data_IF_269964775628
#
_entry.id   IF_269964775628
#
_cell.length_a   1.000
_cell.length_b   1.000
_cell.length_c   1.000
_cell.angle_alpha   90.00
_cell.angle_beta   90.00
_cell.angle_gamma   90.00
#
_symmetry.space_group_name_H-M   'P 1'
#
loop_
_entity.id
_entity.type
_entity.pdbx_description
1 polymer ?
#
# COMPACT_ATOMS: atom_id res chain seq x y z
N UNK A 1 -18.02 -10.73 -8.10
CA UNK A 1 -17.85 -10.38 -8.05
C UNK A 1 -17.54 -10.92 -8.36
N UNK A 2 -16.68 -10.24 -8.50
CA UNK A 2 -16.64 -10.24 -8.52
C UNK A 2 -15.85 -10.47 -9.38
N UNK A 3 -16.31 -11.09 -10.08
CA UNK A 3 -16.03 -10.98 -10.54
C UNK A 3 -16.41 -11.48 -11.32
N UNK A 4 -16.08 -11.23 -11.56
CA UNK A 4 -16.23 -11.48 -11.94
C UNK A 4 -16.26 -11.30 -12.74
N UNK A 5 -16.49 -10.98 -12.94
CA UNK A 5 -15.89 -10.37 -13.45
C UNK A 5 -15.97 -10.63 -14.27
N UNK A 6 -15.38 -9.92 -14.44
CA UNK A 6 -15.29 -10.32 -15.30
C UNK A 6 -14.59 -10.05 -15.86
N UNK A 7 -14.49 -10.18 -16.21
CA UNK A 7 -13.63 -9.71 -16.82
C UNK A 7 -13.21 -10.09 -16.92
N UNK A 8 -12.80 -9.95 -17.03
CA UNK A 8 -11.66 -10.69 -16.64
C UNK A 8 -11.11 -10.66 -17.88
N UNK A 9 -11.39 -10.47 -18.51
CA UNK A 9 -11.12 -11.15 -19.92
C UNK A 9 -10.50 -10.44 -20.65
N UNK A 10 -11.23 -9.42 -20.81
CA UNK A 10 -10.29 -8.46 -21.67
C UNK A 10 -9.31 -8.10 -20.54
N UNK A 11 -9.04 -8.45 -19.53
CA UNK A 11 -7.67 -8.25 -19.23
C UNK A 11 -6.85 -9.14 -19.38
N UNK A 12 -7.05 -10.25 -20.50
CA UNK A 12 -6.15 -11.26 -21.05
C UNK A 12 -5.30 -10.75 -21.88
N UNK A 13 -5.67 -9.96 -22.83
CA UNK A 13 -5.67 -9.13 -23.83
C UNK A 13 -4.26 -8.18 -23.56
N UNK A 14 -4.68 -7.64 -22.61
CA UNK A 14 -3.69 -6.33 -22.33
C UNK A 14 -2.59 -6.88 -21.34
N UNK A 15 -2.65 -8.00 -20.55
CA UNK A 15 -1.44 -8.44 -20.20
C UNK A 15 -0.11 -8.42 -20.69
N UNK A 16 -0.64 -8.43 -21.97
CA UNK A 16 0.47 -9.14 -22.76
C UNK A 16 1.44 -7.46 -23.07
N UNK A 17 0.98 -6.56 -23.36
CA UNK A 17 1.39 -5.25 -23.68
C UNK A 17 1.96 -4.25 -22.07
N UNK A 18 1.07 -4.93 -21.48
CA UNK A 18 1.46 -4.04 -19.72
C UNK A 18 3.47 -4.63 -19.64
N UNK A 19 3.62 -5.80 -19.71
CA UNK A 19 4.88 -6.22 -19.57
C UNK A 19 5.41 -5.05 -19.80
N UNK A 20 5.04 -4.42 -20.76
CA UNK A 20 6.10 -4.04 -21.01
C UNK A 20 6.49 -2.45 -19.88
N UNK A 21 5.81 -2.27 -19.40
CA UNK A 21 6.10 -1.49 -18.50
C UNK A 21 6.91 -1.89 -17.14
N UNK A 22 6.99 -2.86 -16.86
CA UNK A 22 7.22 -3.16 -15.70
C UNK A 22 7.32 -2.63 -15.03
N UNK A 23 7.58 -2.67 -13.94
CA UNK A 23 8.11 -1.75 -13.00
C UNK A 23 7.12 -0.44 -12.60
N UNK A 24 6.27 -0.11 -13.17
CA UNK A 24 5.80 0.79 -12.69
C UNK A 24 4.32 0.70 -12.51
N UNK A 25 4.09 0.34 -11.54
CA UNK A 25 2.38 -0.15 -11.49
C UNK A 25 2.72 -1.29 -11.27
N UNK A 26 1.47 -2.48 -11.18
CA UNK A 26 1.96 -3.59 -10.58
C UNK A 26 2.64 -3.50 -9.19
N UNK A 27 2.34 -2.94 -8.44
CA UNK A 27 3.07 -3.31 -7.02
C UNK A 27 1.97 -2.34 -5.79
N UNK A 28 2.32 -2.97 -4.66
CA UNK A 28 1.05 -2.69 -3.27
C UNK A 28 2.19 -0.90 -3.29
N UNK A 29 1.60 -0.21 -3.42
CA UNK A 29 1.76 1.25 -2.77
C UNK A 29 1.13 1.57 -1.92
N UNK A 30 2.07 2.60 -0.68
CA UNK A 30 1.35 3.15 0.40
C UNK A 30 0.98 4.64 0.42
N UNK A 31 0.73 5.16 -0.70
CA UNK A 31 0.56 6.47 -1.05
C UNK A 31 -0.81 6.81 -0.14
N UNK A 32 -1.72 5.75 0.08
CA UNK A 32 -3.04 6.21 0.79
C UNK A 32 -2.48 6.34 2.81
N UNK A 33 -1.69 5.68 2.83
CA UNK A 33 -1.28 5.80 4.62
C UNK A 33 -1.12 7.05 4.55
N UNK A 34 0.13 7.80 3.59
CA UNK A 34 0.89 9.23 3.97
C UNK A 34 -0.89 10.36 4.06
N UNK A 35 -1.50 10.23 3.36
CA UNK A 35 -2.59 10.74 3.10
C UNK A 35 -3.45 10.75 4.45
N UNK A 36 -3.37 9.62 4.94
CA UNK A 36 -4.38 9.39 6.14
C UNK A 36 -3.53 9.86 7.21
N UNK A 37 -2.28 9.69 7.51
CA UNK A 37 -1.73 10.33 8.11
C UNK A 37 -1.63 12.12 8.15
N UNK A 38 -1.49 12.64 7.43
CA UNK A 38 -1.73 14.03 7.32
C UNK A 38 -3.13 14.56 7.61
N UNK A 39 -4.25 14.10 6.88
CA UNK A 39 -5.49 14.14 7.62
C UNK A 39 -5.99 13.57 8.43
N UNK A 40 -5.17 13.45 9.60
CA UNK A 40 -5.45 12.69 11.08
C UNK A 40 -4.45 13.61 11.88
N UNK A 41 -3.55 14.40 11.22
CA UNK A 41 -2.45 15.17 11.57
C UNK A 41 -1.38 14.25 12.49
N UNK A 42 -1.22 13.15 11.61
CA UNK A 42 -0.64 12.10 12.90
C UNK A 42 1.23 11.88 11.84
N UNK A 43 2.24 12.32 12.41
CA UNK A 43 3.56 12.49 12.19
C UNK A 43 4.41 11.33 12.23
N UNK A 44 5.44 11.27 11.63
CA UNK A 44 6.37 10.24 11.28
C UNK A 44 6.74 10.29 12.68
N UNK A 45 7.04 10.95 13.22
CA UNK A 45 7.17 11.10 14.97
C UNK A 45 6.18 10.33 15.41
N UNK A 46 5.20 10.78 15.44
CA UNK A 46 4.42 9.68 16.52
C UNK A 46 4.43 8.34 15.70
N UNK A 47 4.39 7.98 14.58
CA UNK A 47 4.42 6.52 14.06
C UNK A 47 5.69 5.90 14.36
N UNK A 48 6.79 6.68 14.76
CA UNK A 48 8.03 5.88 15.45
C UNK A 48 7.87 5.34 16.97
N UNK A 49 7.57 6.70 17.34
CA UNK A 49 7.65 6.90 19.00
C UNK A 49 6.05 5.55 19.71
N UNK A 50 5.08 5.90 19.37
CA UNK A 50 4.06 5.23 19.54
C UNK A 50 3.57 4.12 19.15
N UNK A 51 3.67 3.85 17.90
CA UNK A 51 3.69 2.64 17.07
C UNK A 51 4.22 1.65 16.75
N UNK A 52 5.54 2.05 17.12
CA UNK A 52 6.79 1.04 17.23
C UNK A 52 7.38 1.21 15.82
N UNK A 53 7.39 2.04 15.06
CA UNK A 53 7.73 1.60 13.39
C UNK A 53 9.03 2.48 13.22
N UNK A 54 10.37 1.67 13.20
CA UNK A 54 11.45 2.43 13.20
C UNK A 54 12.04 3.46 11.83
N UNK A 55 12.94 4.19 12.20
CA UNK A 55 12.75 4.88 10.70
C UNK A 55 13.23 4.55 9.41
N UNK A 56 13.70 2.87 9.28
CA UNK A 56 14.27 2.26 8.29
C UNK A 56 12.55 1.68 7.54
N UNK A 57 11.96 1.25 8.48
CA UNK A 57 10.35 0.88 7.94
C UNK A 57 9.60 1.81 7.34
N UNK A 58 10.19 2.76 7.88
CA UNK A 58 9.24 4.38 7.89
C UNK A 58 10.03 4.95 6.20
N UNK A 59 11.04 4.82 6.04
CA UNK A 59 11.73 4.83 4.59
C UNK A 59 11.31 4.12 3.76
N UNK A 60 11.15 2.55 4.24
CA UNK A 60 10.24 1.42 3.31
C UNK A 60 9.13 1.44 3.23
N UNK A 61 8.50 2.58 3.60
CA UNK A 61 6.92 2.14 3.45
C UNK A 61 7.17 3.82 2.52
N UNK A 62 7.48 4.61 2.52
CA UNK A 62 7.90 5.89 1.65
C UNK A 62 8.10 5.65 -0.04
N UNK A 63 9.24 4.44 0.25
CA UNK A 63 9.59 3.94 -1.15
C UNK A 63 9.09 2.83 -1.49
N UNK A 64 7.88 2.13 -1.59
CA UNK A 64 6.46 1.32 -1.70
C UNK A 64 7.43 -0.02 -1.86
N UNK A 65 8.61 -0.29 -0.21
CA UNK A 65 9.14 -1.78 -0.53
C UNK A 65 8.67 -2.29 0.64
N UNK A 66 8.84 -3.93 0.57
CA UNK A 66 8.42 -4.90 0.67
C UNK A 66 7.95 -4.41 1.89
N UNK A 67 6.60 -5.22 2.60
CA UNK A 67 6.56 -4.90 4.26
C UNK A 67 6.29 -5.98 4.38
N UNK A 68 6.43 -6.42 6.11
CA UNK A 68 6.24 -7.51 6.53
C UNK A 68 4.51 -7.27 7.20
N UNK A 69 3.96 -8.04 6.89
CA UNK A 69 2.07 -8.32 7.52
C UNK A 69 2.12 -8.12 8.67
N UNK A 70 3.41 -8.23 9.81
CA UNK A 70 3.43 -7.69 10.94
C UNK A 70 3.29 -6.30 11.07
N UNK A 71 4.28 -5.38 10.58
CA UNK A 71 4.54 -4.09 10.52
C UNK A 71 2.99 -3.44 10.16
N UNK A 72 2.47 -4.34 8.40
CA UNK A 72 0.77 -3.44 8.36
C UNK A 72 -0.25 -4.09 9.42
N UNK A 73 0.22 -5.03 10.65
CA UNK A 73 -0.82 -5.21 11.11
C UNK A 73 -0.63 -3.81 12.62
N UNK A 74 0.48 -3.94 12.76
CA UNK A 74 1.07 -2.26 13.93
C UNK A 74 0.24 -1.31 13.36
N UNK A 75 0.43 -0.87 12.51
CA UNK A 75 -0.16 0.39 11.74
C UNK A 75 -1.82 0.23 11.62
N UNK A 76 -2.05 -0.72 11.03
CA UNK A 76 -3.91 -0.99 11.10
C UNK A 76 -4.62 -0.87 12.40
N UNK A 77 -3.88 -1.23 13.61
CA UNK A 77 -3.83 -1.02 15.19
C UNK A 77 -3.83 0.29 15.48
N UNK A 78 -2.66 0.73 15.19
CA UNK A 78 -2.40 2.10 15.54
C UNK A 78 -3.49 2.89 15.34
N UNK A 79 -3.54 2.54 13.81
CA UNK A 79 -4.43 3.88 13.19
C UNK A 79 -5.60 3.57 13.00
N UNK A 80 -6.23 2.41 13.72
CA UNK A 80 -7.76 1.72 13.71
C UNK A 80 -8.01 1.89 12.75
N UNK A 81 -7.39 1.43 11.58
CA UNK A 81 -8.08 1.24 9.88
C UNK A 81 -7.87 0.25 9.45
N UNK A 82 -8.45 0.14 8.71
CA UNK A 82 -8.49 -1.18 7.68
C UNK A 82 -6.94 -1.08 6.73
N UNK A 83 -6.68 -2.00 6.42
CA UNK A 83 -5.49 -2.53 5.27
C UNK A 83 -5.50 -1.41 4.15
N UNK A 84 -6.74 -1.49 3.53
CA UNK A 84 -7.62 -0.74 2.29
C UNK A 84 -7.47 0.63 2.58
N UNK A 85 -7.12 1.10 3.94
CA UNK A 85 -7.15 2.71 4.02
C UNK A 85 -5.45 3.13 4.00
N UNK A 86 -4.76 2.34 3.79
CA UNK A 86 -3.15 2.66 3.85
C UNK A 86 -2.45 1.97 2.95
N UNK A 87 -2.79 1.02 1.89
CA UNK A 87 -2.33 0.34 0.88
C UNK A 87 -3.50 0.02 -0.30
N UNK A 88 -2.60 0.31 -1.06
CA UNK A 88 -3.70 -0.72 -2.13
C UNK A 88 -2.61 -1.35 -3.61
N UNK A 89 -3.15 -2.03 -4.33
CA UNK A 89 -2.15 -2.30 -5.31
C UNK A 89 -2.23 -1.70 -6.76
N UNK A 90 -1.43 -1.80 -7.53
CA UNK A 90 -1.98 -0.64 -8.31
C UNK A 90 -1.38 -1.31 -9.73
N UNK A 91 -2.20 -2.03 -10.25
CA UNK A 91 -2.30 -2.95 -11.67
C UNK A 91 -1.66 -2.20 -12.82
N UNK A 92 -0.66 -3.17 -13.71
CA UNK A 92 0.04 -2.49 -14.57
C UNK A 92 -1.41 -2.12 -15.67
#
# INVERSE_FOLDING_TARGET
MYGDYIPLINKIITPIISNVNMGVGNMIRFDKLWTYLEENDISTYVLREQCGIDSKTVRRLKANENMETKTLNKLCAFLNCRLEDIAEYIPD
#
